data_IF_585650217110
#
_entry.id   IF_585650217110
#
_cell.length_a   1.000
_cell.length_b   1.000
_cell.length_c   1.000
_cell.angle_alpha   90.00
_cell.angle_beta   90.00
_cell.angle_gamma   90.00
#
_symmetry.space_group_name_H-M   'P 1'
#
loop_
_entity.id
_entity.type
_entity.pdbx_description
1 polymer ?
#
# COMPACT_ATOMS: atom_id res chain seq x y z
N UNK A 1 19.14 68.63 -13.48
CA UNK A 1 18.25 68.06 -14.11
C UNK A 1 18.34 66.52 -13.47
N UNK A 2 17.88 65.32 -13.07
CA UNK A 2 18.16 64.56 -12.69
C UNK A 2 18.17 63.51 -13.42
N UNK A 3 19.48 62.03 -13.37
CA UNK A 3 19.36 61.37 -14.09
C UNK A 3 18.10 59.94 -13.67
N UNK A 4 17.46 59.60 -14.11
CA UNK A 4 16.87 58.50 -14.15
C UNK A 4 17.02 57.13 -15.05
N UNK A 5 17.71 56.30 -14.16
CA UNK A 5 18.26 55.01 -14.53
C UNK A 5 17.29 53.71 -15.44
N UNK A 6 17.50 53.69 -16.21
CA UNK A 6 16.04 52.39 -17.03
C UNK A 6 16.46 51.07 -16.40
N UNK A 7 15.77 50.56 -15.25
CA UNK A 7 15.85 49.38 -15.06
C UNK A 7 15.73 48.33 -15.84
N UNK A 8 16.70 47.53 -16.05
CA UNK A 8 15.99 45.74 -16.77
C UNK A 8 15.55 45.45 -16.07
N UNK A 9 14.29 44.99 -15.88
CA UNK A 9 13.40 44.05 -16.10
C UNK A 9 14.19 42.34 -16.55
N UNK A 10 14.77 41.73 -15.69
CA UNK A 10 15.06 40.28 -15.71
C UNK A 10 13.89 39.68 -15.92
N UNK A 11 13.47 38.87 -17.13
CA UNK A 11 12.72 38.34 -17.44
C UNK A 11 13.15 37.08 -16.82
N UNK A 12 12.00 36.44 -15.17
CA UNK A 12 12.28 35.33 -15.32
C UNK A 12 11.65 34.64 -16.16
N UNK A 13 12.03 33.42 -16.48
CA UNK A 13 12.07 31.92 -16.74
C UNK A 13 11.07 31.42 -16.42
N UNK A 14 9.85 30.91 -16.58
CA UNK A 14 8.99 30.14 -16.12
C UNK A 14 9.38 28.61 -16.32
N UNK A 15 8.63 28.15 -14.68
CA UNK A 15 9.35 26.56 -14.78
C UNK A 15 8.69 26.14 -16.07
N UNK A 16 8.82 25.34 -17.09
CA UNK A 16 8.50 24.08 -17.79
C UNK A 16 7.64 23.18 -16.87
N UNK A 17 5.93 23.57 -17.26
CA UNK A 17 5.60 22.31 -16.44
C UNK A 17 5.76 21.10 -16.82
N UNK A 18 5.98 20.02 -15.97
CA UNK A 18 5.91 18.53 -16.50
C UNK A 18 4.92 17.57 -16.63
N UNK A 19 5.06 18.13 -18.01
CA UNK A 19 3.34 17.04 -18.82
C UNK A 19 3.35 15.77 -17.57
N UNK A 20 2.36 15.97 -16.86
CA UNK A 20 1.27 14.84 -16.48
C UNK A 20 1.10 13.56 -17.16
N UNK A 21 1.81 12.77 -17.35
CA UNK A 21 1.69 11.50 -18.27
C UNK A 21 0.54 10.79 -17.93
N UNK A 22 0.01 10.60 -18.43
CA UNK A 22 -1.55 10.30 -18.49
C UNK A 22 -1.17 8.68 -18.36
N UNK A 23 -1.12 7.91 -17.36
CA UNK A 23 -1.14 6.30 -16.79
C UNK A 23 -2.11 5.59 -17.51
N UNK A 24 -1.92 4.83 -18.39
CA UNK A 24 -2.58 3.88 -18.89
C UNK A 24 -2.28 2.37 -19.10
N UNK A 25 -2.32 1.22 -18.86
CA UNK A 25 -2.53 0.29 -18.85
C UNK A 25 -1.14 -0.17 -20.44
N UNK A 26 -0.59 -0.98 -20.35
CA UNK A 26 0.38 -1.24 -22.21
C UNK A 26 -0.49 -1.88 -22.87
N UNK A 27 0.11 -1.71 -24.13
CA UNK A 27 -0.90 -1.86 -25.37
C UNK A 27 -1.46 -3.14 -25.18
N UNK A 28 -1.02 -4.36 -24.60
CA UNK A 28 -1.13 -5.95 -24.70
C UNK A 28 -2.35 -6.12 -23.37
N UNK A 29 -2.62 -5.05 -22.41
CA UNK A 29 -2.94 -5.53 -21.53
C UNK A 29 -4.43 -6.07 -21.79
N UNK A 30 -4.89 -6.79 -21.13
CA UNK A 30 -6.19 -7.79 -21.05
C UNK A 30 -7.38 -6.48 -20.50
N UNK A 31 -7.28 -5.53 -19.85
CA UNK A 31 -8.19 -4.32 -19.79
C UNK A 31 -7.91 -3.60 -20.84
N UNK A 32 -7.93 -3.56 -22.32
CA UNK A 32 -8.38 -3.11 -23.22
C UNK A 32 -9.63 -3.72 -23.74
N UNK A 33 -10.50 -3.25 -24.70
CA UNK A 33 -11.23 -3.98 -24.82
C UNK A 33 -10.51 -4.85 -26.36
N UNK A 34 -11.02 -5.56 -26.85
CA UNK A 34 -10.79 -6.28 -27.52
C UNK A 34 -10.06 -5.82 -28.81
N UNK A 35 -10.94 -4.38 -29.44
CA UNK A 35 -10.96 -3.90 -30.61
C UNK A 35 -9.65 -3.07 -30.67
N UNK A 36 -9.19 -2.73 -29.37
CA UNK A 36 -8.23 -1.66 -28.87
C UNK A 36 -6.80 -2.04 -28.14
N UNK A 37 -6.88 -3.13 -28.29
CA UNK A 37 -5.15 -3.87 -27.75
C UNK A 37 -4.39 -4.20 -28.90
N UNK A 38 -3.35 -4.36 -28.61
CA UNK A 38 -2.14 -4.69 -29.60
C UNK A 38 -1.58 -3.47 -30.56
N UNK A 39 -1.90 -3.95 -31.94
CA UNK A 39 -1.51 -3.25 -32.92
C UNK A 39 -2.80 -2.34 -33.34
N UNK A 40 -3.88 -2.40 -32.49
CA UNK A 40 -5.41 -1.30 -32.69
C UNK A 40 -4.83 -0.42 -31.34
N UNK A 41 -4.03 -0.37 -30.75
CA UNK A 41 -3.88 0.46 -29.47
C UNK A 41 -3.08 2.05 -29.81
N UNK A 42 -3.98 2.88 -29.62
CA UNK A 42 -2.95 4.05 -29.52
C UNK A 42 -3.57 4.92 -28.08
N UNK A 43 -1.75 6.24 -28.47
CA UNK A 43 -2.17 6.83 -26.85
C UNK A 43 -3.43 7.42 -26.82
N UNK A 44 -3.95 7.98 -28.09
CA UNK A 44 -4.91 8.77 -28.20
C UNK A 44 -5.96 8.36 -27.93
N UNK A 45 -6.63 6.73 -28.39
CA UNK A 45 -7.51 5.64 -27.96
C UNK A 45 -7.69 5.72 -26.54
N UNK A 46 -6.11 5.40 -25.72
CA UNK A 46 -6.05 5.20 -24.62
C UNK A 46 -6.19 6.02 -23.80
N UNK A 47 -5.94 7.34 -23.99
CA UNK A 47 -6.41 8.66 -23.66
C UNK A 47 -8.04 8.96 -22.85
N UNK A 48 -8.86 8.11 -23.89
CA UNK A 48 -10.34 8.04 -23.49
C UNK A 48 -10.58 7.49 -22.87
N UNK A 49 -9.89 6.33 -21.97
CA UNK A 49 -10.29 5.43 -20.68
C UNK A 49 -10.19 5.98 -19.61
N UNK A 50 -8.83 6.94 -20.01
CA UNK A 50 -8.07 7.10 -18.76
C UNK A 50 -8.83 8.12 -17.86
N UNK A 51 -8.45 7.23 -16.26
CA UNK A 51 -9.84 7.34 -15.18
C UNK A 51 -11.10 7.07 -15.41
N UNK A 52 -11.39 6.27 -16.35
CA UNK A 52 -13.03 6.16 -16.68
C UNK A 52 -13.47 4.27 -16.02
N UNK A 53 -14.74 4.00 -16.38
CA UNK A 53 -14.77 2.49 -15.55
C UNK A 53 -14.08 1.57 -16.44
N UNK A 54 -13.66 1.48 -17.65
CA UNK A 54 -13.29 0.65 -18.21
C UNK A 54 -11.79 0.05 -17.53
N UNK A 55 -10.93 1.50 -17.15
CA UNK A 55 -9.89 1.20 -16.38
C UNK A 55 -9.99 1.25 -14.76
N UNK A 56 -11.21 1.20 -14.02
CA UNK A 56 -11.61 0.88 -12.88
C UNK A 56 -11.38 -0.10 -12.04
N UNK A 57 -10.75 -0.33 -10.77
CA UNK A 57 -10.74 -1.90 -10.11
C UNK A 57 -11.99 -2.29 -9.76
N UNK A 58 -12.69 -1.43 -9.70
CA UNK A 58 -14.24 -2.40 -9.23
C UNK A 58 -15.55 -2.30 -10.35
N UNK A 59 -14.66 -2.40 -11.53
CA UNK A 59 -15.22 -2.69 -12.41
C UNK A 59 -14.63 -3.99 -13.29
N UNK A 60 -15.20 -4.99 -13.69
CA UNK A 60 -15.31 -6.16 -14.44
C UNK A 60 -16.27 -6.60 -15.60
N UNK A 61 -15.27 -6.92 -16.60
CA UNK A 61 -15.59 -7.67 -17.43
C UNK A 61 -17.24 -8.68 -16.91
N UNK A 62 -18.51 -8.76 -17.96
CA UNK A 62 -18.94 -9.35 -17.87
C UNK A 62 -18.99 -10.63 -18.04
N UNK A 63 -19.52 -11.58 -17.69
CA UNK A 63 -18.83 -13.57 -17.97
C UNK A 63 -19.35 -13.60 -19.63
N UNK A 64 -18.35 -14.55 -19.97
CA UNK A 64 -18.28 -14.63 -21.70
C UNK A 64 -19.37 -14.88 -22.46
N UNK A 65 -20.52 -16.04 -21.79
CA UNK A 65 -21.75 -15.84 -22.55
C UNK A 65 -22.41 -14.42 -22.53
N UNK A 66 -22.58 -14.02 -21.53
CA UNK A 66 -22.81 -12.00 -21.67
C UNK A 66 -22.60 -11.51 -22.53
N UNK A 67 -21.30 -11.62 -23.15
CA UNK A 67 -20.33 -10.77 -24.12
C UNK A 67 -20.45 -11.48 -25.77
N UNK A 68 -20.69 -12.66 -25.76
CA UNK A 68 -20.90 -13.31 -26.67
C UNK A 68 -22.62 -12.83 -27.47
N UNK A 69 -23.31 -13.08 -26.18
CA UNK A 69 -24.34 -12.33 -26.46
C UNK A 69 -24.59 -11.12 -27.02
N UNK A 70 -24.65 -10.35 -26.57
CA UNK A 70 -24.10 -8.90 -26.77
C UNK A 70 -23.73 -8.42 -27.94
N UNK A 71 -22.33 -9.12 -28.51
CA UNK A 71 -21.59 -9.53 -29.93
C UNK A 71 -22.52 -9.84 -30.71
N UNK A 72 -23.27 -10.66 -30.68
CA UNK A 72 -24.33 -11.20 -31.67
C UNK A 72 -25.58 -10.28 -31.77
N UNK A 73 -25.83 -9.98 -30.59
CA UNK A 73 -27.15 -9.04 -30.63
C UNK A 73 -26.78 -7.12 -30.90
N UNK A 74 -25.43 -7.37 -31.73
CA UNK A 74 -25.08 -5.91 -31.38
C UNK A 74 -24.90 -4.97 -31.04
N UNK A 75 -25.51 -5.41 -29.31
CA UNK A 75 -24.98 -4.14 -28.48
C UNK A 75 -23.73 -4.07 -27.99
N UNK A 76 -23.91 -2.89 -27.12
CA UNK A 76 -22.35 -2.64 -26.52
C UNK A 76 -22.39 -3.43 -25.18
N UNK A 77 -20.72 -3.74 -25.32
CA UNK A 77 -20.76 -4.44 -24.00
C UNK A 77 -20.36 -3.69 -22.65
N UNK A 78 -21.62 -3.87 -21.68
CA UNK A 78 -21.27 -3.11 -20.35
C UNK A 78 -20.28 -3.82 -19.32
N UNK A 79 -19.48 -3.09 -18.46
CA UNK A 79 -18.52 -3.53 -17.42
C UNK A 79 -19.91 -3.78 -16.34
N UNK A 80 -19.22 -4.29 -15.41
CA UNK A 80 -20.17 -4.32 -13.95
C UNK A 80 -19.36 -3.96 -12.79
N UNK A 81 -19.82 -2.87 -12.32
CA UNK A 81 -19.19 -1.97 -11.42
C UNK A 81 -19.81 -2.60 -9.69
N UNK A 82 -18.80 -2.89 -8.79
CA UNK A 82 -18.95 -3.54 -7.61
C UNK A 82 -19.56 -2.69 -7.03
N UNK A 83 -18.83 -1.08 -6.77
CA UNK A 83 -18.59 -0.28 -5.65
C UNK A 83 -18.94 1.16 -6.44
N UNK A 84 -20.32 1.12 -7.26
CA UNK A 84 -20.81 2.60 -7.84
C UNK A 84 -21.39 3.49 -6.90
N UNK A 85 -20.84 4.81 -6.74
CA UNK A 85 -21.43 5.77 -5.92
C UNK A 85 -23.02 5.79 -5.71
N UNK A 86 -23.81 5.81 -6.63
CA UNK A 86 -25.10 5.50 -6.94
C UNK A 86 -26.07 4.22 -6.74
N UNK A 87 -25.41 3.27 -6.50
CA UNK A 87 -25.79 1.99 -5.74
C UNK A 87 -24.88 1.41 -5.35
N UNK A 88 -24.37 1.80 -3.69
CA UNK A 88 -23.97 1.47 -2.95
C UNK A 88 -24.26 0.22 -2.21
N UNK A 89 -23.16 -0.86 -2.44
CA UNK A 89 -23.32 -2.17 -1.89
C UNK A 89 -24.72 -2.90 -3.10
N UNK A 90 -24.36 -2.61 -4.67
CA UNK A 90 -25.02 -3.80 -5.44
C UNK A 90 -24.14 -3.15 -6.56
N UNK A 91 -24.03 -4.02 -7.30
CA UNK A 91 -23.56 -4.33 -8.86
C UNK A 91 -24.47 -3.64 -9.66
N UNK A 92 -24.10 -3.07 -10.76
CA UNK A 92 -24.36 -2.25 -11.47
C UNK A 92 -23.73 -2.28 -12.79
N UNK A 93 -24.72 -1.74 -13.54
CA UNK A 93 -23.46 -2.33 -15.35
C UNK A 93 -23.27 -0.46 -15.73
N UNK A 94 -22.11 -0.60 -16.24
CA UNK A 94 -21.59 0.85 -16.36
C UNK A 94 -20.69 1.02 -17.13
N UNK A 95 -20.49 2.06 -18.39
CA UNK A 95 -20.29 2.17 -19.36
C UNK A 95 -18.89 2.14 -19.36
N UNK A 96 -18.02 1.49 -20.49
CA UNK A 96 -16.70 1.30 -20.32
C UNK A 96 -15.76 2.90 -20.18
N UNK A 97 -16.74 4.24 -20.93
CA UNK A 97 -16.62 5.69 -20.98
C UNK A 97 -16.84 5.84 -19.96
N UNK A 98 -17.65 5.89 -18.87
CA UNK A 98 -18.18 6.78 -17.45
C UNK A 98 -17.08 6.67 -16.90
N UNK A 99 -16.93 7.84 -15.48
CA UNK A 99 -16.42 8.01 -14.55
C UNK A 99 -17.54 8.58 -13.22
N UNK A 100 -16.98 7.61 -12.47
CA UNK A 100 -17.45 7.81 -11.12
C UNK A 100 -16.68 8.50 -9.82
N UNK A 101 -17.17 9.00 -9.11
CA UNK A 101 -16.19 9.02 -7.47
C UNK A 101 -15.92 8.40 -6.88
N UNK A 102 -15.92 7.08 -7.13
CA UNK A 102 -15.43 6.12 -6.33
C UNK A 102 -14.55 4.81 -7.40
N UNK A 103 -13.73 6.00 -8.29
CA UNK A 103 -12.83 5.54 -9.61
C UNK A 103 -11.58 5.38 -8.28
N UNK A 104 -11.02 4.13 -8.77
CA UNK A 104 -9.92 3.59 -8.28
C UNK A 104 -9.38 2.68 -9.75
N UNK A 105 -7.88 3.22 -10.00
CA UNK A 105 -7.25 2.82 -11.14
C UNK A 105 -7.20 1.12 -10.79
N UNK A 106 -6.76 0.86 -11.58
CA UNK A 106 -6.64 -0.70 -11.41
C UNK A 106 -5.32 -0.51 -11.26
N UNK A 107 -4.18 -1.27 -10.53
CA UNK A 107 -2.59 -1.58 -10.50
C UNK A 107 -2.83 -2.51 -11.94
N UNK A 108 -2.80 -2.36 -12.91
CA UNK A 108 -1.98 -3.02 -13.74
C UNK A 108 -0.52 -2.61 -13.77
N UNK A 109 0.80 -4.32 -13.34
CA UNK A 109 1.77 -4.07 -12.76
C UNK A 109 2.48 -3.43 -14.11
N UNK A 110 2.61 -2.32 -13.91
CA UNK A 110 4.53 -1.48 -14.62
C UNK A 110 5.11 -3.20 -14.16
N UNK A 111 5.92 -3.78 -15.17
CA UNK A 111 7.13 -4.79 -14.10
C UNK A 111 7.42 -3.22 -13.50
N UNK A 112 7.57 -3.59 -11.87
CA UNK A 112 8.40 -3.33 -11.19
C UNK A 112 9.52 -3.32 -11.62
N UNK A 113 10.04 -1.89 -12.21
CA UNK A 113 11.31 -1.54 -12.46
C UNK A 113 11.88 -1.95 -11.35
N UNK A 114 12.68 -3.32 -11.46
CA UNK A 114 13.11 -3.47 -10.33
C UNK A 114 14.32 -2.60 -10.03
N UNK A 115 13.54 -1.77 -8.80
CA UNK A 115 13.98 -0.59 -8.24
C UNK A 115 15.42 -1.62 -7.26
N UNK A 116 16.38 -0.93 -7.80
CA UNK A 116 17.61 -1.90 -8.14
C UNK A 116 17.88 -2.49 -6.63
N UNK A 117 17.42 -3.71 -6.44
CA UNK A 117 16.76 -4.56 -5.54
C UNK A 117 17.21 -3.28 -4.40
N UNK A 118 16.63 -2.83 -3.63
CA UNK A 118 16.16 -1.82 -2.93
C UNK A 118 17.02 -2.28 -1.88
N UNK A 119 18.28 -1.93 -1.67
CA UNK A 119 19.31 -2.54 -1.18
C UNK A 119 18.87 -3.12 0.11
N UNK A 120 18.66 -4.84 0.73
CA UNK A 120 18.39 -5.22 1.45
C UNK A 120 18.47 -4.21 2.76
N UNK A 121 17.62 -3.67 3.13
CA UNK A 121 17.58 -2.54 4.38
C UNK A 121 18.41 -3.54 5.28
N UNK A 122 19.64 -2.86 5.68
CA UNK A 122 20.36 -3.58 6.30
C UNK A 122 20.31 -3.97 7.69
N UNK A 123 19.65 -5.40 7.78
CA UNK A 123 18.96 -5.61 9.28
C UNK A 123 18.58 -6.70 8.60
N UNK A 124 18.60 -8.03 8.23
CA UNK A 124 18.51 -9.03 8.64
C UNK A 124 19.37 -9.30 10.05
N UNK A 125 19.23 -9.11 10.76
CA UNK A 125 19.69 -9.39 12.22
C UNK A 125 20.49 -10.39 11.96
N UNK A 126 21.44 -11.04 11.96
CA UNK A 126 21.80 -12.51 12.36
C UNK A 126 21.06 -13.31 13.43
N UNK A 127 20.78 -14.26 13.54
CA UNK A 127 20.31 -14.17 14.60
C UNK A 127 21.17 -14.82 15.19
N UNK A 128 21.83 -14.04 16.44
CA UNK A 128 22.60 -14.55 17.59
C UNK A 128 22.28 -15.13 18.60
N UNK A 129 21.82 -16.59 18.41
CA UNK A 129 21.55 -17.53 19.57
C UNK A 129 20.02 -18.26 19.19
N UNK A 130 19.98 -19.09 20.18
CA UNK A 130 18.46 -19.90 20.11
C UNK A 130 16.98 -18.84 20.44
N UNK A 131 16.35 -19.09 20.04
CA UNK A 131 14.85 -18.43 19.75
C UNK A 131 13.90 -19.28 20.87
N UNK A 132 13.56 -18.08 21.79
CA UNK A 132 12.45 -18.70 22.49
C UNK A 132 11.42 -18.11 22.37
N UNK A 133 10.12 -18.92 23.16
CA UNK A 133 8.57 -18.30 22.69
C UNK A 133 7.72 -18.18 24.17
N UNK A 134 7.62 -16.89 24.52
CA UNK A 134 6.97 -16.24 25.48
C UNK A 134 5.19 -16.34 25.54
N UNK A 135 4.04 -17.65 25.83
CA UNK A 135 2.51 -17.21 25.09
C UNK A 135 2.02 -16.01 26.27
N UNK A 136 1.40 -15.34 25.12
CA UNK A 136 0.67 -13.95 25.55
C UNK A 136 -0.87 -14.01 25.89
N UNK A 137 -1.18 -15.19 25.19
CA UNK A 137 -2.73 -15.85 26.00
C UNK A 137 -3.55 -15.81 24.29
N UNK A 138 -4.50 -16.22 24.22
CA UNK A 138 -5.68 -16.17 23.22
C UNK A 138 -4.72 -16.38 21.48
N UNK A 139 -3.70 -17.71 22.19
CA UNK A 139 -2.89 -18.24 20.75
C UNK A 139 -1.95 -17.87 20.34
N UNK A 140 -1.72 -16.43 21.22
CA UNK A 140 -0.25 -15.38 20.58
C UNK A 140 0.73 -16.18 21.29
N UNK A 141 2.06 -15.64 21.01
CA UNK A 141 3.28 -15.78 21.30
C UNK A 141 4.13 -14.45 21.32
N UNK A 142 4.91 -14.29 22.00
CA UNK A 142 6.32 -13.29 22.29
C UNK A 142 7.92 -14.01 21.71
N UNK A 143 7.89 -13.88 20.39
CA UNK A 143 9.79 -14.12 20.16
C UNK A 143 10.83 -13.67 20.81
N UNK A 144 11.39 -14.31 21.52
CA UNK A 144 12.66 -13.73 22.03
C UNK A 144 13.71 -14.02 22.17
N UNK A 145 15.15 -13.69 22.40
CA UNK A 145 16.27 -14.25 22.22
C UNK A 145 16.82 -15.28 24.10
N UNK A 146 17.07 -16.07 23.77
CA UNK A 146 17.54 -17.70 25.00
C UNK A 146 17.75 -16.47 26.16
N UNK A 147 18.61 -15.53 25.86
CA UNK A 147 19.35 -14.57 26.86
C UNK A 147 18.17 -14.20 27.67
N UNK A 148 17.53 -13.72 26.79
CA UNK A 148 16.19 -12.27 28.04
C UNK A 148 15.28 -13.38 28.14
N UNK A 149 14.89 -14.41 27.54
CA UNK A 149 14.12 -15.27 27.80
C UNK A 149 13.94 -15.71 29.28
N UNK A 150 14.86 -16.25 29.88
CA UNK A 150 15.32 -16.21 31.80
C UNK A 150 14.33 -15.13 32.43
N UNK A 151 14.63 -13.87 32.02
CA UNK A 151 14.44 -12.60 32.54
C UNK A 151 12.89 -12.58 32.27
N UNK A 152 12.38 -12.34 31.22
CA UNK A 152 11.04 -12.24 30.79
C UNK A 152 9.84 -13.35 30.87
N UNK A 153 10.51 -14.61 31.20
CA UNK A 153 9.62 -15.57 31.53
C UNK A 153 9.20 -15.51 32.97
N UNK A 154 9.58 -14.57 34.10
CA UNK A 154 9.53 -14.37 35.45
C UNK A 154 8.23 -13.65 35.08
N UNK A 155 7.51 -12.95 34.46
CA UNK A 155 6.31 -12.19 34.54
C UNK A 155 5.01 -12.58 33.41
N UNK A 156 3.74 -12.25 34.12
CA UNK A 156 2.84 -12.46 33.41
C UNK A 156 2.60 -11.85 32.14
N UNK A 157 2.35 -11.88 30.63
CA UNK A 157 2.75 -11.17 29.47
C UNK A 157 1.12 -11.11 28.85
N UNK A 158 0.63 -10.43 28.44
CA UNK A 158 -0.60 -10.70 28.20
C UNK A 158 -0.24 -9.14 26.37
N UNK A 159 -1.42 -9.83 25.38
CA UNK A 159 -1.41 -9.03 23.99
C UNK A 159 -2.24 -8.32 24.33
N UNK A 160 -1.71 -6.69 23.72
CA UNK A 160 -3.22 -5.93 23.52
C UNK A 160 -2.87 -5.41 22.15
N UNK A 161 -4.09 -4.96 21.36
CA UNK A 161 -4.35 -4.78 20.38
C UNK A 161 -3.93 -3.23 20.39
N UNK A 162 -3.50 -2.28 19.54
CA UNK A 162 -3.21 -1.04 19.46
C UNK A 162 -3.35 -0.03 18.32
N UNK A 163 -4.50 0.50 17.38
CA UNK A 163 -4.47 0.08 15.99
C UNK A 163 -3.84 -1.30 15.34
N UNK A 164 -3.39 -1.10 14.17
CA UNK A 164 -2.69 -2.44 13.48
C UNK A 164 -1.64 -3.03 13.83
N UNK A 165 -1.07 -2.81 15.22
CA UNK A 165 -0.37 -3.39 15.42
C UNK A 165 -0.71 -4.27 16.89
N UNK A 166 -0.01 -5.44 17.35
CA UNK A 166 -0.40 -6.22 18.35
C UNK A 166 0.95 -6.20 19.29
N UNK A 167 1.25 -5.85 21.02
CA UNK A 167 1.83 -5.82 21.66
C UNK A 167 2.02 -6.28 22.92
N UNK A 168 2.67 -7.20 22.96
CA UNK A 168 3.48 -7.63 24.59
C UNK A 168 2.97 -6.69 25.75
N UNK A 169 2.50 -6.62 26.33
CA UNK A 169 2.23 -6.09 27.75
C UNK A 169 2.47 -6.63 28.99
N UNK A 170 2.84 -6.02 30.00
CA UNK A 170 2.36 -6.43 31.31
C UNK A 170 2.01 -4.89 31.80
N UNK A 171 1.20 -5.63 32.89
CA UNK A 171 1.67 -4.42 34.35
C UNK A 171 2.38 -4.03 35.75
N UNK A 172 2.93 -3.50 35.24
CA UNK A 172 4.03 -3.46 36.89
C UNK A 172 3.54 -2.46 37.49
N UNK A 173 4.26 -2.51 39.02
CA UNK A 173 3.61 -1.58 40.26
C UNK A 173 2.95 -0.50 39.25
N UNK A 174 1.91 0.25 40.36
CA UNK A 174 1.40 1.80 40.85
C UNK A 174 0.97 1.42 38.87
N UNK A 175 0.29 0.61 38.28
CA UNK A 175 -0.46 0.64 37.16
C UNK A 175 0.18 0.96 36.12
N UNK A 176 1.81 0.69 35.80
CA UNK A 176 2.16 1.08 34.59
C UNK A 176 1.94 0.25 33.58
N UNK A 177 1.95 0.70 32.39
CA UNK A 177 2.14 -0.68 31.41
C UNK A 177 3.07 -0.75 31.10
N UNK A 178 3.88 -1.98 30.83
CA UNK A 178 5.66 -2.11 30.32
C UNK A 178 5.68 -2.85 29.33
N UNK A 179 5.89 -2.70 27.95
CA UNK A 179 6.33 -3.13 27.08
C UNK A 179 6.82 -4.04 27.20
N UNK A 180 6.85 -5.47 26.23
CA UNK A 180 8.07 -6.26 26.27
C UNK A 180 9.91 -6.07 25.36
N UNK A 181 9.03 -4.94 24.28
CA UNK A 181 10.03 -4.31 23.25
C UNK A 181 11.13 -3.36 24.03
N UNK A 182 10.57 -2.48 24.86
CA UNK A 182 11.00 -1.60 25.60
C UNK A 182 11.84 -2.24 26.61
N UNK A 183 11.86 -3.47 27.14
CA UNK A 183 12.41 -3.53 28.28
C UNK A 183 13.38 -4.24 27.31
N UNK A 184 13.24 -5.04 26.60
CA UNK A 184 14.38 -5.71 25.92
C UNK A 184 15.64 -5.05 25.20
N UNK A 185 14.84 -3.33 24.75
CA UNK A 185 15.91 -2.48 24.28
C UNK A 185 16.24 -1.70 25.54
N UNK A 186 16.30 -2.13 26.82
CA UNK A 186 16.55 -0.94 28.02
C UNK A 186 16.09 0.72 28.07
N UNK A 187 14.97 0.64 26.99
CA UNK A 187 14.59 1.92 26.41
C UNK A 187 14.24 3.07 27.91
N UNK A 188 14.58 4.37 27.81
CA UNK A 188 14.81 4.81 28.89
C UNK A 188 13.53 5.69 28.55
N UNK A 189 12.88 6.08 29.88
CA UNK A 189 11.28 7.28 30.10
C UNK A 189 11.44 8.32 28.72
N UNK A 190 10.43 7.93 27.53
CA UNK A 190 10.35 8.91 26.18
C UNK A 190 10.91 8.32 24.96
N UNK A 191 12.18 7.52 24.99
CA UNK A 191 12.42 6.94 23.82
C UNK A 191 11.39 6.36 22.69
N UNK A 192 12.04 6.05 21.78
CA UNK A 192 11.05 5.76 21.32
C UNK A 192 11.72 4.22 20.60
N UNK A 193 10.60 3.18 20.37
CA UNK A 193 11.49 2.04 20.10
C UNK A 193 10.64 1.11 18.97
N UNK A 194 11.26 0.72 18.05
CA UNK A 194 10.67 0.13 16.98
C UNK A 194 11.10 -0.91 16.45
N UNK A 195 10.58 -1.62 15.73
CA UNK A 195 11.01 -2.87 15.60
C UNK A 195 10.92 -2.93 13.76
N UNK A 196 12.53 -3.67 13.82
CA UNK A 196 12.79 -3.44 12.56
C UNK A 196 12.45 -4.26 11.08
N UNK A 197 11.93 -5.63 11.78
CA UNK A 197 11.06 -6.30 10.73
C UNK A 197 8.88 -5.93 11.05
N UNK A 198 9.00 -4.95 11.67
CA UNK A 198 7.49 -4.28 11.39
C UNK A 198 6.72 -5.59 12.09
N UNK A 199 7.39 -6.37 12.72
CA UNK A 199 6.55 -7.86 13.49
C UNK A 199 6.49 -7.43 15.21
N UNK A 200 5.55 -6.74 15.63
CA UNK A 200 6.02 -6.39 16.84
C UNK A 200 5.73 -7.05 18.13
N UNK A 201 5.22 -8.79 17.72
CA UNK A 201 5.65 -9.92 18.54
C UNK A 201 6.70 -10.60 18.47
N UNK A 202 8.15 -9.93 17.47
CA UNK A 202 9.56 -10.24 17.75
C UNK A 202 10.15 -9.38 18.30
N UNK A 203 10.26 -9.50 19.50
CA UNK A 203 11.03 -9.11 20.60
C UNK A 203 12.19 -9.30 20.85
N UNK A 204 13.21 -9.59 19.77
CA UNK A 204 14.38 -10.01 19.91
C UNK A 204 15.53 -8.96 20.30
N UNK A 205 16.52 -8.79 20.71
CA UNK A 205 17.29 -7.57 20.89
C UNK A 205 17.99 -6.73 19.50
N UNK A 206 18.00 -8.02 18.62
CA UNK A 206 18.69 -7.77 17.22
C UNK A 206 17.22 -6.76 16.38
N UNK A 207 16.18 -7.06 16.49
CA UNK A 207 14.64 -6.64 15.59
C UNK A 207 14.49 -5.35 16.48
N UNK A 208 15.10 -5.37 17.50
CA UNK A 208 14.22 -4.12 18.14
C UNK A 208 15.08 -2.95 18.54
N UNK A 209 14.90 -1.36 17.74
CA UNK A 209 15.70 -0.42 17.90
C UNK A 209 15.44 0.80 18.73
N UNK A 210 16.36 1.56 19.52
CA UNK A 210 15.85 2.58 20.50
C UNK A 210 15.81 3.55 19.43
#
# INVERSE_FOLDING_TARGET
>A
MKKVARDKKMRTATPVGRKRTVRVPPAESEFWPVWCRGKLWTREVARWFAGRCQLCAYACQPPESRRRLNKLASLPTFLVCTNHPDSPGRMREVMPTEKCRNFMAQRWQLPRVKSPKRMPHPQTCEPKGKVRHIPLGHGLFATVDDADYKWLSKHKWSAVNMYDHIYAIRHGDRHRTVYMHREVAHATKGSVVDHADHNTLNNRQCNVRP
#
